data_IF_228499278836
#
_entry.id   IF_228499278836
#
_cell.length_a   1.000
_cell.length_b   1.000
_cell.length_c   1.000
_cell.angle_alpha   90.00
_cell.angle_beta   90.00
_cell.angle_gamma   90.00
#
_symmetry.space_group_name_H-M   'P 1'
#
loop_
_entity.id
_entity.type
_entity.pdbx_description
1 polymer ?
#
# COMPACT_ATOMS: atom_id res chain seq x y z
N UNK A 1 -18.41 -2.37 -8.30
CA UNK A 1 -20.15 -2.58 -7.94
C UNK A 1 -20.68 -1.55 -9.46
N UNK A 2 -21.79 -2.52 -10.17
CA UNK A 2 -22.64 -1.72 -11.10
C UNK A 2 -23.78 -1.15 -11.06
N UNK A 3 -24.21 -0.14 -11.35
CA UNK A 3 -25.35 0.33 -11.34
C UNK A 3 -25.60 1.11 -12.45
N UNK A 4 -27.25 0.53 -13.30
CA UNK A 4 -27.84 0.83 -14.24
C UNK A 4 -29.10 1.58 -13.97
N UNK A 5 -29.73 1.86 -15.27
CA UNK A 5 -30.95 1.82 -15.44
C UNK A 5 -31.82 1.57 -16.79
N UNK A 6 -33.11 1.00 -16.86
CA UNK A 6 -33.99 0.99 -17.41
C UNK A 6 -34.73 1.68 -18.40
N UNK A 7 -35.44 1.93 -19.27
CA UNK A 7 -36.02 2.54 -20.22
C UNK A 7 -37.76 2.34 -19.60
N UNK A 8 -37.65 1.07 -18.97
CA UNK A 8 -38.90 0.83 -18.19
C UNK A 8 -39.06 -0.14 -17.69
N UNK A 9 -39.85 -0.30 -16.46
CA UNK A 9 -39.67 -1.25 -15.64
C UNK A 9 -39.26 -2.85 -16.10
N UNK A 10 -38.61 -3.63 -15.53
CA UNK A 10 -38.23 -5.08 -15.61
C UNK A 10 -38.40 -6.10 -14.91
N UNK A 11 -37.56 -6.94 -14.73
CA UNK A 11 -38.69 -8.22 -14.37
C UNK A 11 -36.91 -8.96 -14.05
N UNK A 12 -36.62 -9.44 -14.79
CA UNK A 12 -34.84 -10.03 -14.93
C UNK A 12 -34.10 -8.98 -15.51
N UNK A 13 -32.82 -9.54 -14.85
CA UNK A 13 -31.69 -8.08 -15.12
C UNK A 13 -30.47 -9.47 -15.15
N UNK A 14 -29.63 -9.43 -16.31
CA UNK A 14 -28.18 -10.20 -15.90
C UNK A 14 -27.03 -9.27 -16.50
N UNK A 15 -25.88 -9.48 -15.93
CA UNK A 15 -24.71 -8.90 -16.56
C UNK A 15 -23.83 -10.54 -16.88
N UNK A 16 -23.68 -10.25 -18.50
CA UNK A 16 -23.09 -11.38 -19.26
C UNK A 16 -21.63 -10.76 -19.99
N UNK A 17 -20.80 -11.77 -19.00
CA UNK A 17 -19.29 -11.36 -18.82
C UNK A 17 -18.91 -12.40 -20.30
N UNK A 18 -18.18 -11.40 -21.33
CA UNK A 18 -17.07 -12.25 -21.99
C UNK A 18 -18.67 -12.92 -22.92
N UNK A 19 -19.37 -12.35 -23.22
CA UNK A 19 -20.78 -13.46 -23.85
C UNK A 19 -21.11 -14.58 -23.54
N UNK A 20 -20.46 -14.71 -22.65
CA UNK A 20 -20.69 -16.61 -21.76
C UNK A 20 -21.10 -16.53 -20.66
N UNK A 21 -20.94 -15.81 -19.83
CA UNK A 21 -21.12 -16.26 -18.23
C UNK A 21 -22.21 -15.19 -17.95
N UNK A 22 -22.93 -15.63 -17.57
CA UNK A 22 -24.32 -14.82 -16.62
C UNK A 22 -24.27 -14.34 -15.51
N UNK A 23 -24.05 -13.41 -14.46
CA UNK A 23 -24.67 -13.50 -13.43
C UNK A 23 -26.15 -12.38 -13.29
N UNK A 24 -26.67 -12.81 -12.42
CA UNK A 24 -28.10 -12.58 -12.00
C UNK A 24 -27.88 -10.94 -11.65
N UNK A 25 -28.57 -9.69 -11.80
CA UNK A 25 -28.69 -8.52 -11.16
C UNK A 25 -30.08 -8.29 -10.08
N UNK A 26 -29.58 -7.79 -9.11
CA UNK A 26 -31.07 -7.63 -8.56
C UNK A 26 -31.71 -6.06 -8.98
N UNK A 27 -33.05 -6.54 -8.80
CA UNK A 27 -33.75 -5.48 -10.07
C UNK A 27 -34.90 -4.98 -8.81
N UNK A 28 -34.84 -3.10 -9.28
CA UNK A 28 -35.69 -2.76 -8.45
C UNK A 28 -36.74 -1.46 -9.73
N UNK A 29 -37.87 -2.33 -10.09
CA UNK A 29 -38.40 -1.68 -11.14
C UNK A 29 -37.56 -1.31 -11.94
N UNK A 30 -36.93 0.04 -12.50
CA UNK A 30 -36.10 0.21 -13.97
C UNK A 30 -34.81 0.35 -13.40
N UNK A 31 -34.33 0.04 -12.01
CA UNK A 31 -33.36 0.41 -11.71
C UNK A 31 -32.86 -1.31 -11.33
N UNK A 32 -31.43 -1.75 -12.03
CA UNK A 32 -30.49 -2.88 -12.17
C UNK A 32 -28.83 -2.46 -11.11
N UNK A 33 -28.49 -3.72 -10.12
CA UNK A 33 -27.55 -3.60 -9.21
C UNK A 33 -27.16 -4.63 -9.57
N UNK A 34 -25.53 -4.13 -9.63
CA UNK A 34 -25.00 -5.63 -9.31
C UNK A 34 -23.51 -5.53 -8.78
N UNK A 35 -22.31 -6.46 -8.38
CA UNK A 35 -21.19 -6.59 -8.10
C UNK A 35 -20.63 -7.84 -8.39
N UNK A 36 -19.42 -7.32 -9.50
CA UNK A 36 -18.46 -8.57 -9.99
C UNK A 36 -17.40 -7.66 -9.32
N UNK A 37 -16.45 -8.96 -9.41
CA UNK A 37 -14.86 -9.46 -9.04
C UNK A 37 -14.57 -9.55 -10.72
N UNK A 38 -13.78 -8.81 -10.95
CA UNK A 38 -13.32 -8.80 -12.40
C UNK A 38 -11.55 -8.61 -12.22
N UNK A 39 -11.04 -10.10 -12.46
CA UNK A 39 -9.54 -10.16 -12.38
C UNK A 39 -8.60 -10.27 -13.84
N UNK A 40 -9.83 -9.87 -14.72
CA UNK A 40 -9.00 -10.06 -16.33
C UNK A 40 -9.58 -9.06 -17.06
N UNK A 41 -8.92 -8.52 -17.68
CA UNK A 41 -9.68 -7.95 -19.22
C UNK A 41 -10.60 -8.12 -20.04
N UNK A 42 -11.52 -7.78 -20.84
CA UNK A 42 -12.15 -8.53 -20.89
C UNK A 42 -14.07 -7.47 -20.95
N UNK A 43 -14.87 -7.84 -21.66
CA UNK A 43 -16.35 -7.51 -21.68
C UNK A 43 -17.59 -7.58 -21.19
N UNK A 44 -18.30 -6.61 -21.39
CA UNK A 44 -19.71 -7.18 -20.89
C UNK A 44 -20.81 -6.64 -21.45
N UNK A 45 -22.37 -7.05 -21.32
CA UNK A 45 -23.28 -6.59 -21.31
C UNK A 45 -24.41 -6.54 -20.59
N UNK A 46 -25.19 -6.06 -20.67
CA UNK A 46 -26.56 -5.89 -19.91
C UNK A 46 -27.90 -6.74 -20.63
N UNK A 47 -28.30 -7.82 -20.21
CA UNK A 47 -29.13 -9.04 -20.55
C UNK A 47 -30.64 -8.03 -19.60
N UNK A 48 -31.85 -7.67 -20.12
CA UNK A 48 -32.48 -7.82 -19.77
C UNK A 48 -34.26 -7.78 -19.65
N UNK A 49 -35.38 -8.74 -19.09
CA UNK A 49 -36.32 -8.65 -19.19
C UNK A 49 -37.58 -8.18 -19.21
N UNK A 50 -38.39 -7.69 -19.61
CA UNK A 50 -39.53 -7.16 -18.97
C UNK A 50 -41.02 -7.82 -18.48
N UNK A 51 -41.79 -7.37 -17.67
CA UNK A 51 -42.99 -8.02 -17.39
C UNK A 51 -43.88 -9.05 -18.27
N UNK A 52 -43.29 -8.69 -19.88
CA UNK A 52 -44.44 -8.89 -20.89
C UNK A 52 -43.22 -10.15 -21.16
N UNK A 53 -41.95 -10.63 -21.39
CA UNK A 53 -41.01 -11.35 -21.78
C UNK A 53 -40.27 -10.77 -22.67
N UNK A 54 -40.68 -9.34 -23.31
CA UNK A 54 -39.05 -8.88 -24.20
C UNK A 54 -38.13 -8.80 -23.41
N UNK A 55 -36.94 -9.02 -24.63
CA UNK A 55 -35.47 -9.13 -24.17
C UNK A 55 -34.82 -7.88 -25.11
N UNK A 56 -34.33 -7.32 -24.53
CA UNK A 56 -33.18 -5.91 -25.31
C UNK A 56 -32.22 -6.82 -25.89
N UNK A 57 -32.56 -6.51 -27.51
CA UNK A 57 -31.92 -7.02 -28.83
C UNK A 57 -30.68 -6.03 -29.01
N UNK A 58 -29.67 -7.00 -29.73
CA UNK A 58 -28.15 -6.57 -29.46
C UNK A 58 -27.56 -5.65 -28.14
N UNK A 59 -27.33 -6.06 -27.13
CA UNK A 59 -26.92 -5.21 -25.90
C UNK A 59 -25.55 -5.02 -26.05
N UNK A 60 -25.45 -3.21 -25.64
CA UNK A 60 -23.98 -2.92 -26.01
C UNK A 60 -23.02 -3.57 -25.42
N UNK A 61 -21.93 -3.92 -25.75
CA UNK A 61 -20.72 -4.56 -25.09
C UNK A 61 -19.77 -3.61 -24.97
N UNK A 62 -19.41 -3.44 -23.48
CA UNK A 62 -18.75 -2.48 -22.55
C UNK A 62 -17.35 -3.37 -22.35
N UNK A 63 -16.35 -2.73 -22.68
CA UNK A 63 -14.62 -2.87 -22.65
C UNK A 63 -14.24 -3.06 -21.07
N UNK A 64 -13.95 -3.97 -20.30
CA UNK A 64 -13.46 -3.92 -19.01
C UNK A 64 -11.98 -3.70 -19.57
N UNK A 65 -11.19 -2.95 -18.56
CA UNK A 65 -10.02 -2.52 -18.65
C UNK A 65 -9.64 -2.65 -16.86
N UNK A 66 -8.80 -3.20 -16.45
CA UNK A 66 -7.95 -3.20 -15.55
C UNK A 66 -7.09 -2.26 -15.39
N UNK A 67 -7.18 -1.45 -14.36
CA UNK A 67 -5.49 -0.69 -13.99
C UNK A 67 -5.06 -1.68 -12.86
N UNK A 68 -3.31 -1.65 -13.38
CA UNK A 68 -2.79 -2.28 -12.52
C UNK A 68 -2.66 -1.69 -11.03
N UNK A 69 -2.97 -2.38 -9.94
CA UNK A 69 -2.15 -1.82 -8.88
C UNK A 69 -0.43 -2.08 -8.33
N UNK A 70 -0.13 -1.01 -8.47
CA UNK A 70 1.26 -0.85 -8.06
C UNK A 70 1.72 -0.83 -6.64
N UNK A 71 2.94 -1.65 -6.26
CA UNK A 71 3.30 -1.49 -5.26
C UNK A 71 3.70 0.12 -4.17
N UNK A 72 3.46 -0.08 -3.33
CA UNK A 72 3.62 1.78 -2.62
C UNK A 72 4.76 1.49 -2.56
N UNK A 73 5.44 3.29 -2.33
CA UNK A 73 6.42 3.44 -1.98
C UNK A 73 7.11 4.21 -1.03
N UNK A 74 8.04 3.94 -0.62
CA UNK A 74 8.15 5.20 0.71
C UNK A 74 9.36 5.55 0.65
N UNK A 75 9.89 6.67 0.96
CA UNK A 75 11.20 7.67 1.41
C UNK A 75 11.20 8.09 2.32
N UNK A 76 12.96 7.68 2.56
CA UNK A 76 13.03 8.37 3.97
C UNK A 76 14.21 9.32 3.67
N UNK A 77 13.15 10.80 3.96
CA UNK A 77 14.16 12.04 3.39
C UNK A 77 15.35 12.34 4.67
N UNK A 78 15.29 12.24 5.71
CA UNK A 78 16.12 12.59 6.46
C UNK A 78 16.41 11.09 7.60
N UNK A 79 17.22 10.72 7.95
CA UNK A 79 18.74 11.06 7.38
C UNK A 79 18.66 10.34 5.92
N UNK A 80 19.67 11.21 5.47
CA UNK A 80 20.31 11.57 3.88
C UNK A 80 21.04 9.75 3.66
N UNK A 81 21.67 9.68 4.79
CA UNK A 81 23.15 8.79 4.64
C UNK A 81 22.42 7.97 5.92
N UNK A 82 23.69 6.87 6.18
CA UNK A 82 23.83 6.27 7.46
C UNK A 82 24.74 7.15 8.41
N UNK A 83 24.32 7.28 9.71
CA UNK A 83 24.68 7.83 10.72
C UNK A 83 25.64 6.92 11.65
N UNK A 84 26.23 8.08 12.18
CA UNK A 84 27.05 7.01 14.00
C UNK A 84 26.42 7.91 14.93
N UNK A 85 25.50 7.10 15.69
CA UNK A 85 24.91 7.14 17.49
C UNK A 85 25.26 7.02 18.34
N UNK A 86 25.46 7.76 19.23
CA UNK A 86 25.44 7.76 20.79
C UNK A 86 24.37 6.09 21.28
N UNK A 87 23.19 5.82 20.28
CA UNK A 87 22.79 4.47 20.98
C UNK A 87 21.76 4.74 22.40
N UNK A 88 21.59 6.19 22.91
CA UNK A 88 20.54 5.87 23.72
C UNK A 88 19.84 7.55 23.55
N UNK A 89 20.00 8.05 22.24
CA UNK A 89 19.17 9.39 21.68
C UNK A 89 17.88 9.00 20.65
N UNK A 90 17.28 9.98 20.81
CA UNK A 90 16.16 9.99 20.24
C UNK A 90 16.17 9.95 18.52
N UNK A 91 16.14 9.30 17.30
CA UNK A 91 16.38 9.95 15.96
C UNK A 91 15.18 10.13 15.33
N UNK A 92 15.29 11.49 15.06
CA UNK A 92 14.06 11.78 13.90
C UNK A 92 14.49 11.09 12.49
N UNK A 93 13.00 10.99 12.10
CA UNK A 93 13.09 9.95 10.74
C UNK A 93 12.36 11.17 10.45
N UNK A 94 12.29 11.35 9.14
CA UNK A 94 11.46 12.54 8.16
C UNK A 94 11.05 11.35 7.18
N UNK A 95 10.10 11.55 6.47
CA UNK A 95 9.31 10.40 5.75
C UNK A 95 8.91 11.10 4.93
N UNK A 96 8.53 10.25 3.51
CA UNK A 96 7.43 10.55 2.32
C UNK A 96 6.97 9.18 2.06
N UNK A 97 5.33 9.18 1.73
CA UNK A 97 4.84 7.82 1.47
C UNK A 97 3.74 7.98 -0.08
N UNK A 98 3.97 7.22 -0.86
CA UNK A 98 2.83 7.34 -1.80
C UNK A 98 2.52 5.88 -1.97
N UNK A 99 1.08 5.71 -3.02
CA UNK A 99 0.68 4.60 -3.49
C UNK A 99 -0.78 5.53 -4.79
N UNK A 100 -0.75 4.82 -5.54
CA UNK A 100 -1.77 5.05 -6.52
C UNK A 100 -3.10 4.51 -6.31
N UNK A 101 -3.66 3.58 -5.22
CA UNK A 101 -4.99 3.33 -4.14
C UNK A 101 -5.28 3.70 -3.20
N UNK A 102 -4.01 3.09 -2.20
CA UNK A 102 -4.16 4.15 -0.81
C UNK A 102 -3.20 3.05 -0.19
N UNK A 103 -2.72 3.37 0.99
CA UNK A 103 -1.95 3.52 2.09
C UNK A 103 -2.33 2.88 3.41
N UNK A 104 -2.36 2.19 3.98
CA UNK A 104 -2.84 1.33 5.04
C UNK A 104 -1.84 1.37 6.15
N UNK A 105 -0.72 1.43 5.84
CA UNK A 105 -0.15 1.57 6.91
C UNK A 105 1.41 1.98 6.85
N UNK A 106 2.19 2.24 8.05
CA UNK A 106 4.05 2.70 7.46
C UNK A 106 4.10 1.92 8.78
N UNK A 107 5.96 1.45 8.36
CA UNK A 107 6.60 0.67 9.60
C UNK A 107 7.97 0.70 9.49
N UNK A 108 8.55 0.75 10.41
CA UNK A 108 10.28 1.11 10.55
C UNK A 108 10.21 -0.51 10.85
N UNK A 109 10.75 -1.07 9.98
CA UNK A 109 11.67 -2.26 9.71
C UNK A 109 13.09 -2.26 9.96
N UNK A 110 13.77 -2.69 11.09
CA UNK A 110 15.14 -2.66 12.00
C UNK A 110 15.64 -3.81 11.97
N UNK A 111 17.36 -4.35 11.95
CA UNK A 111 17.49 -5.53 12.01
C UNK A 111 18.56 -5.05 12.77
N UNK A 112 19.47 -6.07 14.19
CA UNK A 112 20.49 -6.20 14.58
C UNK A 112 20.61 -7.44 15.22
N UNK A 113 22.02 -7.95 14.45
CA UNK A 113 22.77 -9.14 14.83
C UNK A 113 22.01 -10.01 14.43
N UNK A 114 22.00 -9.94 13.08
CA UNK A 114 20.81 -10.77 12.57
C UNK A 114 19.00 -11.25 12.64
N UNK A 115 18.85 -10.20 13.78
CA UNK A 115 17.39 -10.20 14.28
C UNK A 115 16.63 -9.33 13.27
N UNK A 116 15.73 -9.32 12.40
CA UNK A 116 14.89 -8.26 12.58
C UNK A 116 13.86 -7.94 13.20
N UNK A 117 13.12 -6.80 13.68
CA UNK A 117 12.28 -6.21 14.01
C UNK A 117 11.15 -4.80 13.38
N UNK A 118 10.00 -4.95 13.85
CA UNK A 118 9.12 -4.29 13.13
C UNK A 118 8.61 -3.32 14.50
N UNK A 119 8.37 -1.69 13.92
CA UNK A 119 7.93 -0.66 14.83
C UNK A 119 7.09 0.07 13.99
N UNK A 120 5.54 -0.14 14.38
CA UNK A 120 4.90 0.99 14.31
C UNK A 120 4.85 2.48 13.80
N UNK A 121 4.64 3.03 12.62
CA UNK A 121 4.75 4.04 12.27
C UNK A 121 3.67 4.91 12.75
N UNK A 122 2.82 4.63 11.43
CA UNK A 122 1.66 5.29 11.21
C UNK A 122 0.58 4.52 10.67
N UNK A 123 -0.99 4.41 10.91
CA UNK A 123 -1.50 3.83 10.44
C UNK A 123 -2.81 5.05 9.55
N UNK A 124 -2.62 4.68 8.38
CA UNK A 124 -3.37 5.05 7.06
C UNK A 124 -4.52 4.86 6.97
N UNK A 125 -5.78 5.99 6.50
CA UNK A 125 -7.29 5.24 5.64
C UNK A 125 -7.24 5.88 4.36
N UNK A 126 -7.14 4.77 3.67
CA UNK A 126 -7.68 5.62 1.99
C UNK A 126 -6.58 6.35 1.62
N UNK A 127 -5.82 6.79 2.06
CA UNK A 127 -4.50 7.99 2.11
C UNK A 127 -3.65 7.54 0.92
N UNK A 128 -3.64 8.32 -0.28
CA UNK A 128 -2.83 8.04 -1.40
C UNK A 128 -0.86 8.44 -1.49
N UNK A 129 -1.00 9.55 -0.30
CA UNK A 129 0.22 10.33 -0.05
C UNK A 129 0.20 10.99 1.19
N UNK A 130 1.10 10.90 1.52
CA UNK A 130 1.66 11.40 2.91
C UNK A 130 3.00 12.03 3.22
N UNK A 131 3.34 13.54 3.86
CA UNK A 131 4.62 13.68 4.11
C UNK A 131 4.89 14.97 3.39
N UNK A 132 6.11 15.72 3.95
CA UNK A 132 6.98 15.33 4.94
C UNK A 132 6.52 14.71 6.34
N UNK A 133 6.70 13.77 6.90
CA UNK A 133 6.19 13.21 8.05
C UNK A 133 7.72 12.99 8.95
N UNK A 134 7.58 13.26 10.20
CA UNK A 134 8.84 12.54 11.36
C UNK A 134 8.12 11.64 12.41
N UNK A 135 8.97 11.02 12.40
CA UNK A 135 8.78 9.68 13.38
C UNK A 135 10.26 9.85 14.46
N UNK A 136 9.92 10.04 15.39
CA UNK A 136 10.64 9.93 16.63
C UNK A 136 11.15 8.59 17.23
N UNK A 137 12.01 8.25 16.28
CA UNK A 137 12.63 6.40 17.15
C UNK A 137 13.60 6.35 17.93
N UNK A 138 13.45 6.52 19.33
CA UNK A 138 13.74 6.08 20.56
C UNK A 138 14.92 4.90 20.39
N UNK A 139 16.18 5.16 20.41
CA UNK A 139 17.07 4.30 20.01
C UNK A 139 17.77 3.63 21.68
N UNK A 140 17.18 4.52 22.93
CA UNK A 140 17.39 3.46 24.33
C UNK A 140 16.89 2.27 24.39
N UNK A 141 15.37 1.81 23.70
CA UNK A 141 14.96 1.37 24.03
C UNK A 141 15.33 0.05 23.73
N UNK A 142 16.41 -0.26 22.51
CA UNK A 142 17.30 -1.37 21.92
C UNK A 142 18.85 -1.48 23.04
N UNK A 143 18.64 -1.11 23.68
CA UNK A 143 19.51 -1.16 24.69
C UNK A 143 21.42 -1.49 23.93
N UNK A 144 21.28 -0.50 22.70
CA UNK A 144 22.92 -0.71 22.21
C UNK A 144 23.98 -0.40 22.85
N UNK A 145 25.00 -1.08 22.12
CA UNK A 145 26.26 -0.86 22.99
C UNK A 145 27.56 -0.42 21.98
N UNK A 146 28.65 0.22 22.28
CA UNK A 146 29.40 0.99 20.90
C UNK A 146 29.79 -0.38 20.37
N UNK A 147 29.88 -0.10 18.69
CA UNK A 147 30.38 -1.27 18.07
C UNK A 147 29.18 -1.44 17.03
N UNK A 148 28.00 -1.32 17.90
CA UNK A 148 26.63 -2.24 17.41
C UNK A 148 26.70 -1.51 15.87
N UNK A 149 25.82 -2.34 15.22
CA UNK A 149 25.56 -1.75 13.84
C UNK A 149 23.60 -2.13 13.31
N UNK A 150 23.33 -1.16 13.06
CA UNK A 150 21.07 -1.65 13.30
C UNK A 150 21.01 -0.98 11.86
N UNK A 151 20.46 -1.77 10.92
CA UNK A 151 19.87 -1.51 9.72
C UNK A 151 18.88 -1.43 9.85
N UNK A 152 17.99 0.04 9.20
CA UNK A 152 16.25 -0.07 8.98
C UNK A 152 16.24 0.83 7.73
N UNK A 153 14.89 0.45 7.44
CA UNK A 153 14.27 1.00 6.13
C UNK A 153 12.78 0.98 6.35
N UNK A 154 11.66 1.72 5.59
CA UNK A 154 10.62 1.83 5.82
C UNK A 154 9.96 0.57 5.55
N UNK A 155 8.87 -0.11 6.13
CA UNK A 155 7.82 -0.86 5.16
C UNK A 155 6.36 0.31 4.71
N UNK A 156 6.24 -0.22 3.92
CA UNK A 156 5.19 0.28 3.39
C UNK A 156 4.03 -0.29 2.68
N UNK A 157 3.01 -0.44 3.50
CA UNK A 157 1.70 -1.32 3.25
C UNK A 157 0.42 -0.95 2.24
N UNK A 158 0.13 -1.14 1.54
CA UNK A 158 -1.36 -1.12 0.25
C UNK A 158 -2.41 -1.30 1.29
N UNK A 159 -4.10 -0.52 0.82
CA UNK A 159 -5.22 -1.01 1.39
C UNK A 159 -5.77 -2.61 0.31
N UNK A 160 -5.09 -2.86 -0.35
CA UNK A 160 -5.74 -3.76 -1.84
C UNK A 160 -6.27 -4.80 -1.12
N UNK A 161 -7.58 -4.90 -0.86
CA UNK A 161 -8.44 -5.73 -0.13
C UNK A 161 -8.88 -6.96 -1.42
N UNK A 162 -8.59 -6.72 -2.69
CA UNK A 162 -8.72 -7.78 -3.66
C UNK A 162 -8.07 -8.82 -3.80
N UNK A 163 -6.41 -8.28 -3.89
CA UNK A 163 -5.18 -9.62 -4.03
C UNK A 163 -4.54 -9.42 -3.33
N UNK A 164 -4.60 -8.88 -1.71
CA UNK A 164 -4.23 -8.82 -0.79
C UNK A 164 -3.10 -7.91 -0.80
N UNK A 165 -3.02 -6.80 0.65
CA UNK A 165 -1.97 -6.23 0.91
C UNK A 165 -0.63 -6.38 0.24
N UNK A 166 0.03 -5.20 -0.27
CA UNK A 166 1.45 -5.28 -1.16
C UNK A 166 2.32 -4.60 -0.18
N UNK A 167 3.32 -4.82 -0.14
CA UNK A 167 4.63 -4.20 0.91
C UNK A 167 5.37 -3.75 -0.05
N UNK A 168 5.95 -2.13 0.03
CA UNK A 168 6.86 -1.69 -0.94
C UNK A 168 7.91 -0.99 0.19
N UNK A 169 9.39 -0.86 -0.26
CA UNK A 169 10.54 -0.47 0.96
C UNK A 169 11.00 0.59 0.41
N UNK A 170 11.54 0.89 1.88
CA UNK A 170 12.45 2.64 1.34
C UNK A 170 13.90 1.80 0.62
N UNK A 171 15.25 2.23 0.83
CA UNK A 171 15.93 2.28 0.81
C UNK A 171 16.83 2.09 2.28
N UNK A 172 17.68 1.18 1.89
CA UNK A 172 17.88 0.81 4.02
C UNK A 172 19.41 1.59 4.05
N UNK A 173 19.37 2.12 5.31
CA UNK A 173 19.94 3.04 5.77
C UNK A 173 21.17 2.32 7.35
N UNK A 174 22.00 2.38 7.80
CA UNK A 174 22.47 1.91 8.91
C UNK A 174 22.48 3.10 9.87
N UNK A 175 22.44 2.68 11.45
CA UNK A 175 23.32 3.09 12.30
C UNK A 175 24.42 2.85 12.83
N UNK A 176 25.38 3.31 13.26
CA UNK A 176 26.68 2.69 13.49
C UNK A 176 26.93 3.19 15.00
N UNK A 177 27.04 2.60 16.22
CA UNK A 177 27.32 2.89 17.07
C UNK A 177 27.87 3.03 17.72
N UNK A 178 28.98 4.62 17.96
CA UNK A 178 30.31 5.24 18.43
C UNK A 178 31.12 4.31 19.57
N UNK A 179 32.29 4.16 19.22
CA UNK A 179 32.99 3.79 20.06
C UNK A 179 34.17 4.26 20.07
N UNK A 180 33.83 4.84 21.90
CA UNK A 180 34.85 6.02 22.15
C UNK A 180 36.00 5.83 21.99
N UNK A 181 36.74 4.33 22.29
CA UNK A 181 38.10 3.98 21.63
C UNK A 181 38.53 4.10 20.74
N UNK A 182 37.91 3.87 19.47
CA UNK A 182 38.07 4.28 18.00
C UNK A 182 38.23 5.71 17.65
N UNK A 183 37.21 6.51 18.70
CA UNK A 183 37.72 7.78 18.46
C UNK A 183 38.93 8.64 18.98
N UNK A 184 39.40 7.74 20.63
CA UNK A 184 40.20 8.54 20.96
C UNK A 184 41.51 8.40 19.90
N UNK A 185 41.44 7.25 19.17
CA UNK A 185 42.75 6.56 18.93
C UNK A 185 43.08 7.45 17.12
N UNK A 186 41.70 7.56 16.85
CA UNK A 186 41.72 8.89 15.49
C UNK A 186 41.79 9.82 15.65
N UNK A 187 41.93 10.70 16.82
CA UNK A 187 42.29 12.04 17.22
C UNK A 187 44.03 11.77 17.66
N UNK A 188 44.48 10.56 18.06
CA UNK A 188 45.43 10.31 18.01
C UNK A 188 46.28 10.47 16.79
N UNK A 189 45.85 10.02 15.89
CA UNK A 189 46.21 9.83 14.60
C UNK A 189 46.28 11.01 13.60
N UNK A 190 44.96 11.78 14.02
CA UNK A 190 45.37 13.24 12.87
C UNK A 190 45.72 14.07 13.64
N UNK A 191 46.43 14.34 15.33
CA UNK A 191 47.61 14.85 15.70
C UNK A 191 49.14 14.88 15.41
N UNK A 192 49.55 13.73 14.68
CA UNK A 192 50.73 13.34 14.42
C UNK A 192 51.05 13.59 12.85
#
# INVERSE_FOLDING_TARGET
NLEAKATKAVKEGSLILNERTGFPLQVEGERLKGELLVFYPGSYSLSVRDELGFENVNPVQYKIRLIPDKYPEGEIVSPADDLEVAGNEILPITYTVRDDFGIREVRLIYERGGTQRSLPMRTLKDTRAAGPEEFAWDLSALVLTPGDRVTYRLEVMDNDAVSGPKAGYSRTLALQVRDEKDRAAREVERAK
#
